data_IF_020162333715
#
_entry.id   IF_020162333715
#
_cell.length_a   1.000
_cell.length_b   1.000
_cell.length_c   1.000
_cell.angle_alpha   90.00
_cell.angle_beta   90.00
_cell.angle_gamma   90.00
#
_symmetry.space_group_name_H-M   'P 1'
#
loop_
_entity.id
_entity.type
_entity.pdbx_description
1 polymer ?
#
# COMPACT_ATOMS: atom_id res chain seq x y z
N UNK A 1 13.76 -24.59 13.52
CA UNK A 1 13.12 -23.81 12.25
C UNK A 1 12.58 -22.58 12.59
N UNK A 2 13.02 -21.02 13.05
CA UNK A 2 11.45 -20.23 13.37
C UNK A 2 10.75 -20.48 12.01
N UNK A 3 9.29 -20.80 12.29
CA UNK A 3 8.31 -20.64 11.32
C UNK A 3 8.37 -18.69 11.08
N UNK A 4 8.58 -18.30 10.11
CA UNK A 4 8.35 -17.18 9.80
C UNK A 4 6.65 -17.01 9.70
N UNK A 5 6.09 -16.36 10.51
CA UNK A 5 5.31 -15.58 11.50
C UNK A 5 4.51 -14.89 9.79
N UNK A 6 3.59 -15.44 9.05
CA UNK A 6 3.15 -14.65 7.89
C UNK A 6 2.42 -12.86 8.58
N UNK A 7 3.42 -11.87 8.13
CA UNK A 7 3.10 -10.57 8.75
C UNK A 7 1.60 -10.43 8.30
N UNK A 8 0.84 -9.21 9.06
CA UNK A 8 -0.40 -9.25 8.39
C UNK A 8 -0.46 -8.37 7.57
N UNK A 9 -1.60 -7.91 6.79
CA UNK A 9 -1.64 -7.18 5.68
C UNK A 9 -1.22 -5.54 6.43
N UNK A 10 -1.86 -5.59 7.38
CA UNK A 10 -1.58 -4.24 8.68
C UNK A 10 -0.35 -3.88 9.35
N UNK A 11 0.32 -5.09 9.47
CA UNK A 11 1.59 -4.70 9.89
C UNK A 11 2.65 -4.30 8.57
N UNK A 12 2.56 -4.91 7.85
CA UNK A 12 3.68 -4.81 6.11
C UNK A 12 2.97 -3.65 5.81
N UNK A 13 1.88 -2.87 5.97
CA UNK A 13 1.37 -1.58 5.58
C UNK A 13 2.43 -0.75 6.12
N UNK A 14 2.11 -0.62 7.57
CA UNK A 14 3.02 -0.22 9.05
C UNK A 14 4.20 0.22 8.73
N UNK A 15 4.78 -0.88 8.13
CA UNK A 15 5.98 -0.61 8.11
C UNK A 15 6.65 -0.90 7.22
N UNK A 16 5.79 -0.75 6.02
CA UNK A 16 6.06 0.24 4.51
C UNK A 16 5.94 1.76 4.58
N UNK A 17 5.05 2.40 5.54
CA UNK A 17 4.84 3.34 5.62
C UNK A 17 6.35 4.18 6.29
N UNK A 18 6.64 3.35 7.16
CA UNK A 18 8.09 4.04 8.03
C UNK A 18 8.76 3.98 6.65
N UNK A 19 8.96 3.45 6.06
CA UNK A 19 10.12 3.45 5.02
C UNK A 19 10.01 4.28 3.96
N UNK A 20 8.58 4.81 3.74
CA UNK A 20 8.00 5.78 3.09
C UNK A 20 8.51 7.18 3.40
N UNK A 21 8.07 7.76 4.93
CA UNK A 21 8.27 8.65 5.75
C UNK A 21 9.58 9.08 5.48
N UNK A 22 10.90 7.71 5.68
CA UNK A 22 12.29 8.15 5.53
C UNK A 22 12.46 8.23 3.88
N UNK A 23 12.19 7.67 3.22
CA UNK A 23 12.32 8.03 1.76
C UNK A 23 11.96 9.69 1.45
N UNK A 24 10.53 10.01 2.13
CA UNK A 24 10.36 11.48 1.35
C UNK A 24 10.82 12.25 2.04
N UNK A 25 11.65 11.97 3.12
CA UNK A 25 12.62 13.05 3.87
C UNK A 25 13.76 13.12 3.15
N UNK A 26 14.25 12.58 2.81
CA UNK A 26 15.64 12.50 2.11
C UNK A 26 15.04 12.75 0.85
N UNK A 27 14.04 12.95 0.15
CA UNK A 27 13.84 13.34 -1.01
C UNK A 27 13.34 15.16 -1.06
N UNK A 28 12.99 15.29 0.29
CA UNK A 28 12.98 17.09 0.84
C UNK A 28 14.92 17.45 0.93
N UNK A 29 15.33 16.78 1.58
CA UNK A 29 16.96 17.12 1.78
C UNK A 29 17.17 17.18 0.72
N UNK A 30 16.98 16.22 -0.23
CA UNK A 30 17.45 16.90 -2.04
C UNK A 30 16.61 17.89 -2.67
N UNK A 31 15.54 18.70 -2.30
CA UNK A 31 14.83 19.63 -2.80
C UNK A 31 13.78 19.26 -3.61
N UNK A 32 13.22 17.51 -3.87
CA UNK A 32 12.41 16.87 -5.04
C UNK A 32 10.80 16.97 -3.78
N UNK A 33 10.44 18.40 -3.54
CA UNK A 33 9.37 18.71 -3.04
C UNK A 33 7.92 17.87 -3.26
N UNK A 34 7.64 18.54 -4.42
CA UNK A 34 6.67 17.54 -5.07
C UNK A 34 6.59 16.48 -5.08
N UNK A 35 7.57 15.68 -5.76
CA UNK A 35 7.69 14.09 -5.15
C UNK A 35 7.67 13.22 -4.08
N UNK A 36 8.15 14.26 -3.31
CA UNK A 36 8.16 13.77 -2.13
C UNK A 36 6.85 14.07 -1.67
N UNK A 37 5.94 15.01 -1.96
CA UNK A 37 4.63 15.49 -1.31
C UNK A 37 4.23 13.89 -2.23
N UNK A 38 3.80 13.80 -3.44
CA UNK A 38 3.41 12.47 -3.90
C UNK A 38 3.37 11.30 -3.18
N UNK A 39 5.01 10.75 -2.98
CA UNK A 39 5.04 9.73 -2.46
C UNK A 39 4.44 9.43 -0.90
N UNK A 40 4.96 10.54 -0.37
CA UNK A 40 4.49 10.41 1.83
C UNK A 40 3.17 10.67 1.32
N UNK A 41 1.91 10.85 0.87
CA UNK A 41 0.70 11.36 1.07
C UNK A 41 0.06 9.30 0.15
N UNK A 42 0.34 9.09 -0.74
CA UNK A 42 0.02 7.66 -1.15
C UNK A 42 0.37 6.56 -0.41
N UNK A 43 2.09 6.52 0.25
CA UNK A 43 2.66 5.53 0.57
C UNK A 43 2.27 5.47 2.54
N UNK A 44 1.78 6.29 3.07
CA UNK A 44 1.48 6.47 4.19
C UNK A 44 -0.32 5.76 4.15
N UNK A 45 -0.64 6.53 3.09
CA UNK A 45 -2.09 6.62 3.02
C UNK A 45 -2.68 5.13 3.15
N UNK A 46 -1.96 3.35 2.42
CA UNK A 46 -1.91 2.21 2.16
C UNK A 46 -2.04 1.51 3.87
N UNK A 47 -1.16 2.38 4.99
CA UNK A 47 -1.64 1.62 5.77
C UNK A 47 -2.69 2.57 6.61
N UNK A 48 -3.09 3.88 7.10
CA UNK A 48 -4.17 4.44 6.94
C UNK A 48 -5.38 4.08 6.89
N UNK A 49 -5.71 3.71 5.63
CA UNK A 49 -6.91 3.14 5.13
C UNK A 49 -6.72 1.54 5.40
N UNK A 50 -5.84 0.98 5.55
CA UNK A 50 -6.05 -0.68 6.18
C UNK A 50 -6.34 -0.33 7.82
N UNK A 51 -5.93 0.39 8.25
CA UNK A 51 -5.96 0.44 9.99
C UNK A 51 -7.91 1.07 9.86
N UNK A 52 -8.34 2.36 9.49
CA UNK A 52 -10.03 2.69 8.99
C UNK A 52 -10.71 1.30 8.65
N UNK A 53 -9.81 0.30 7.85
CA UNK A 53 -10.88 -0.88 7.54
C UNK A 53 -10.90 -1.74 8.65
N UNK A 54 -9.51 -1.96 9.53
CA UNK A 54 -9.92 -2.98 10.75
C UNK A 54 -10.75 -2.16 11.99
N UNK A 55 -10.99 -0.89 11.86
CA UNK A 55 -12.05 -0.23 12.64
C UNK A 55 -13.59 -0.01 12.27
N UNK A 56 -13.91 -1.17 10.88
CA UNK A 56 -15.07 -0.32 10.02
C UNK A 56 -16.35 -1.19 10.48
N UNK A 57 -17.29 -0.40 10.33
CA UNK A 57 -18.49 -1.12 11.38
C UNK A 57 -19.21 -1.80 10.42
N UNK A 58 -19.24 -1.86 9.12
CA UNK A 58 -19.89 -2.98 8.22
C UNK A 58 -18.49 -3.74 7.34
N UNK A 59 -18.75 -4.60 7.00
CA UNK A 59 -18.39 -5.27 5.57
C UNK A 59 -18.16 -4.55 4.47
N UNK A 60 -19.22 -3.94 4.04
CA UNK A 60 -19.23 -2.60 2.97
C UNK A 60 -18.04 -1.80 2.95
N UNK A 61 -17.94 -0.95 4.15
CA UNK A 61 -17.14 -0.32 4.43
C UNK A 61 -15.50 -0.58 4.55
N UNK A 62 -15.49 -2.00 5.11
CA UNK A 62 -14.20 -2.69 5.35
C UNK A 62 -14.06 -2.71 4.08
N UNK A 63 -14.12 -3.76 3.12
CA UNK A 63 -13.80 -3.29 1.84
C UNK A 63 -13.81 -2.59 1.02
N UNK A 64 -14.38 -1.36 1.15
CA UNK A 64 -14.48 0.09 0.31
C UNK A 64 -13.16 0.72 0.85
N UNK A 65 -12.59 0.77 2.13
CA UNK A 65 -11.35 0.94 3.00
C UNK A 65 -10.01 0.06 1.99
N UNK A 66 -10.06 -1.00 2.35
CA UNK A 66 -9.44 -1.50 1.58
C UNK A 66 -9.30 -1.63 -0.09
N UNK A 67 -10.33 -1.02 -0.98
CA UNK A 67 -10.21 -0.83 -2.40
C UNK A 67 -9.29 0.77 -2.51
N UNK A 68 -9.44 1.07 -1.09
CA UNK A 68 -8.40 2.83 -1.24
C UNK A 68 -7.27 2.34 -1.39
N UNK A 69 -6.88 1.64 0.12
CA UNK A 69 -5.67 1.28 0.30
C UNK A 69 -5.04 0.62 -0.74
N UNK A 70 -5.79 -0.30 -1.77
CA UNK A 70 -5.22 -1.10 -2.95
C UNK A 70 -4.83 -0.18 -3.89
N UNK A 71 -5.79 1.45 -4.29
CA UNK A 71 -5.15 2.19 -5.28
C UNK A 71 -4.08 3.01 -4.67
N UNK A 72 -4.04 3.32 -3.46
CA UNK A 72 -2.98 4.30 -3.03
C UNK A 72 -1.59 3.27 -3.14
N UNK A 73 -1.13 1.86 -2.89
CA UNK A 73 -0.76 1.45 -3.29
C UNK A 73 -0.02 0.94 -4.77
N UNK A 74 -0.86 1.03 -5.29
CA UNK A 74 -0.65 1.67 -6.96
C UNK A 74 0.31 2.69 -7.41
N UNK A 75 -0.43 3.70 -6.86
CA UNK A 75 0.11 4.96 -6.80
C UNK A 75 1.52 5.36 -6.10
N UNK A 76 1.63 4.76 -5.09
CA UNK A 76 3.24 4.55 -4.51
C UNK A 76 3.93 3.90 -5.31
N UNK A 77 3.59 2.70 -5.91
CA UNK A 77 4.43 1.73 -6.55
C UNK A 77 4.81 2.08 -8.50
N UNK A 78 3.67 3.08 -8.64
CA UNK A 78 3.98 4.23 -9.73
C UNK A 78 4.83 5.09 -9.36
N UNK A 79 5.25 6.06 -8.32
CA UNK A 79 5.96 6.81 -8.14
C UNK A 79 6.85 6.39 -7.64
N UNK A 80 7.43 5.35 -7.34
CA UNK A 80 8.69 4.63 -6.98
C UNK A 80 9.33 4.17 -8.44
N UNK A 81 8.62 3.67 -9.26
CA UNK A 81 8.94 3.77 -10.69
C UNK A 81 9.74 4.74 -11.15
N UNK A 82 9.13 5.87 -11.17
CA UNK A 82 9.57 6.82 -11.72
C UNK A 82 10.84 7.82 -11.04
N UNK A 83 10.69 7.61 -10.00
CA UNK A 83 11.87 8.11 -8.45
C UNK A 83 13.25 6.96 -9.17
N UNK A 84 12.75 6.16 -9.76
CA UNK A 84 14.44 5.35 -10.28
C UNK A 84 14.20 5.52 -11.73
N UNK A 85 13.45 5.45 -12.58
CA UNK A 85 13.55 5.69 -14.19
C UNK A 85 14.35 7.14 -14.39
N UNK A 86 13.62 8.04 -13.22
CA UNK A 86 14.60 9.34 -13.65
C UNK A 86 15.80 9.53 -12.57
N UNK A 87 16.29 8.66 -12.25
CA UNK A 87 18.06 8.48 -11.59
C UNK A 87 17.67 9.06 -10.22
N UNK A 88 17.24 9.47 -9.85
CA UNK A 88 16.92 9.82 -8.11
C UNK A 88 16.83 8.67 -7.35
N UNK A 89 16.32 7.56 -7.33
CA UNK A 89 16.82 6.43 -6.50
C UNK A 89 17.66 5.22 -7.71
N UNK A 90 18.57 4.32 -6.96
CA UNK A 90 19.13 3.64 -7.84
C UNK A 90 18.56 2.57 -7.89
N UNK A 91 18.63 1.29 -8.37
CA UNK A 91 17.84 0.33 -8.89
C UNK A 91 18.04 -0.42 -7.39
N UNK A 92 19.28 -0.47 -6.55
CA UNK A 92 19.65 -1.17 -5.39
C UNK A 92 18.48 -0.46 -4.40
N UNK A 93 18.24 1.16 -4.27
CA UNK A 93 17.80 1.72 -3.71
C UNK A 93 15.86 1.57 -4.01
N UNK A 94 15.42 1.62 -4.84
CA UNK A 94 13.89 1.48 -5.51
C UNK A 94 13.52 -0.57 -5.29
N UNK A 95 14.51 -1.42 -5.71
CA UNK A 95 14.29 -2.25 -5.67
C UNK A 95 13.58 -3.24 -4.63
N UNK A 96 13.69 -3.05 -3.32
CA UNK A 96 13.43 -3.43 -2.30
C UNK A 96 12.21 -2.73 -1.97
N UNK A 97 12.00 -1.22 -2.04
CA UNK A 97 10.50 -0.59 -1.94
C UNK A 97 9.80 -1.28 -3.00
N UNK A 98 9.87 -1.67 -4.24
CA UNK A 98 8.91 -2.07 -5.48
C UNK A 98 8.57 -3.36 -4.84
N UNK A 99 9.72 -4.16 -4.23
CA UNK A 99 8.79 -5.56 -4.03
C UNK A 99 7.97 -5.77 -2.68
N UNK A 100 8.49 -4.84 -1.54
CA UNK A 100 7.50 -4.82 -0.34
C UNK A 100 5.51 -4.37 -1.14
N UNK A 101 5.94 -2.75 -1.80
CA UNK A 101 4.83 -2.57 -2.51
C UNK A 101 4.33 -3.55 -3.89
N UNK A 102 4.37 -4.05 -3.73
CA UNK A 102 3.92 -5.23 -4.85
C UNK A 102 3.74 -6.10 -4.18
N UNK A 103 4.41 -6.81 -2.78
CA UNK A 103 3.80 -7.73 -1.82
C UNK A 103 2.17 -7.05 -1.76
N UNK A 104 2.18 -5.79 -0.88
CA UNK A 104 0.95 -5.09 -0.62
C UNK A 104 -0.05 -5.03 -1.56
N UNK A 105 0.09 -4.61 -2.91
CA UNK A 105 -0.55 -4.46 -4.00
C UNK A 105 -1.23 -6.18 -3.98
N UNK A 106 -0.81 -7.46 -4.10
CA UNK A 106 -1.33 -8.73 -4.40
C UNK A 106 -2.28 -8.55 -3.14
N UNK A 107 -1.65 -8.28 -1.23
CA UNK A 107 -2.55 -8.90 -0.44
C UNK A 107 -4.00 -8.16 -0.16
N UNK A 108 -3.60 -7.00 -1.14
CA UNK A 108 -5.26 -5.75 -0.91
C UNK A 108 -6.31 -6.15 -1.82
N UNK A 109 -4.95 -6.40 -3.19
CA UNK A 109 -6.02 -7.03 -3.99
C UNK A 109 -7.20 -8.43 -3.86
N UNK A 110 -6.39 -9.12 -3.03
CA UNK A 110 -6.78 -10.58 -2.76
C UNK A 110 -7.73 -10.00 -2.03
N UNK A 111 -7.93 -9.39 -1.11
CA UNK A 111 -8.70 -8.85 -0.06
C UNK A 111 -10.10 -8.29 -0.73
N UNK A 112 -9.85 -7.40 -1.47
CA UNK A 112 -10.68 -7.09 -2.64
C UNK A 112 -11.73 -7.66 -3.22
N UNK A 113 -10.87 -8.50 -3.73
CA UNK A 113 -11.54 -9.75 -4.93
C UNK A 113 -13.06 -10.74 -4.11
N UNK A 114 -12.22 -10.86 -2.47
CA UNK A 114 -13.24 -11.76 -1.84
C UNK A 114 -14.29 -11.34 -1.61
N UNK A 115 -14.07 -9.95 -1.61
CA UNK A 115 -15.54 -9.34 -1.12
C UNK A 115 -16.10 -9.24 -2.39
N UNK A 116 -16.02 -8.88 -3.30
CA UNK A 116 -16.92 -9.03 -4.59
C UNK A 116 -17.81 -10.28 -4.45
N UNK A 117 -17.18 -11.38 -4.55
CA UNK A 117 -17.75 -12.54 -4.63
C UNK A 117 -18.71 -12.65 -3.57
N UNK A 118 -18.59 -12.06 -2.45
CA UNK A 118 -19.64 -12.19 -1.33
C UNK A 118 -20.83 -12.15 -1.34
N UNK A 119 -20.61 -10.75 -2.16
CA UNK A 119 -21.73 -9.89 -2.58
C UNK A 119 -22.52 -10.64 -3.86
N UNK A 120 -22.25 -11.13 -4.80
CA UNK A 120 -22.54 -12.18 -6.06
C UNK A 120 -23.71 -13.26 -5.48
N UNK A 121 -23.26 -13.62 -4.23
CA UNK A 121 -23.73 -15.22 -3.54
C UNK A 121 -24.91 -14.39 -2.71
N UNK A 122 -24.84 -13.31 -2.29
CA UNK A 122 -26.30 -13.13 -1.35
C UNK A 122 -27.56 -12.46 -2.36
N UNK A 123 -27.08 -12.11 -3.95
CA UNK A 123 -28.04 -11.55 -4.54
C UNK A 123 -28.87 -12.78 -5.51
N UNK A 124 -27.97 -13.99 -5.61
CA UNK A 124 -28.43 -15.46 -5.72
C UNK A 124 -29.32 -16.65 -5.05
N UNK A 125 -29.73 -15.94 -3.54
CA UNK A 125 -30.21 -16.16 -2.50
C UNK A 125 -31.46 -15.22 -2.72
N UNK A 126 -32.15 -14.67 -3.01
CA UNK A 126 -33.35 -14.15 -3.16
C UNK A 126 -34.08 -13.87 -4.39
#
# INVERSE_FOLDING_TARGET
>A
MTVQAGHTVREKSYHFAVRIVKLSLWLKDKQHYELSGQLIRSGTGIGANVEEAAASHSRKEFFYKMAIASKEARETHYWIRLLRDCDILTDKQSTSLLNECNELIKMLTSIVKTGNTTTQNSKLKT
#
